data_IF_663422207886
#
_entry.id   IF_663422207886
#
_cell.length_a   1.000
_cell.length_b   1.000
_cell.length_c   1.000
_cell.angle_alpha   90.00
_cell.angle_beta   90.00
_cell.angle_gamma   90.00
#
_symmetry.space_group_name_H-M   'P 1'
#
loop_
_entity.id
_entity.type
_entity.pdbx_description
1 polymer ?
#
# COMPACT_ATOMS: atom_id res chain seq x y z
N UNK A 1 10.73 -28.99 -23.67
CA UNK A 1 12.26 -28.90 -24.01
C UNK A 1 12.23 -27.46 -24.30
N UNK A 2 12.96 -27.02 -23.48
CA UNK A 2 13.03 -25.07 -22.83
C UNK A 2 14.56 -25.08 -23.71
N UNK A 3 14.53 -24.05 -24.69
CA UNK A 3 15.64 -23.90 -25.36
C UNK A 3 16.34 -22.27 -24.40
N UNK A 4 17.29 -23.22 -23.90
CA UNK A 4 18.91 -22.23 -22.97
C UNK A 4 19.56 -21.29 -23.74
N UNK A 5 19.30 -20.41 -24.06
CA UNK A 5 19.78 -18.72 -24.92
C UNK A 5 20.98 -19.20 -23.93
N UNK A 6 21.83 -19.40 -24.69
CA UNK A 6 23.56 -18.99 -24.51
C UNK A 6 23.69 -17.74 -25.27
N UNK A 7 24.11 -16.83 -24.05
CA UNK A 7 24.71 -15.88 -25.03
C UNK A 7 26.29 -15.71 -24.97
N UNK A 8 26.61 -15.99 -26.24
CA UNK A 8 27.95 -15.60 -26.33
C UNK A 8 28.51 -14.23 -26.44
N UNK A 9 29.09 -13.74 -25.57
CA UNK A 9 30.17 -12.50 -25.79
C UNK A 9 30.53 -11.32 -26.79
N UNK A 10 29.95 -10.18 -26.98
CA UNK A 10 30.50 -9.34 -27.80
C UNK A 10 30.85 -7.86 -26.85
N UNK A 11 31.48 -6.85 -27.57
CA UNK A 11 32.49 -5.32 -26.59
C UNK A 11 31.39 -4.64 -26.33
N UNK A 12 31.66 -3.88 -25.54
CA UNK A 12 30.85 -2.31 -24.83
C UNK A 12 29.22 -2.58 -24.60
N UNK A 13 29.50 -2.30 -23.16
CA UNK A 13 28.31 -1.44 -22.82
C UNK A 13 27.50 -2.07 -22.75
N UNK A 14 27.45 -3.88 -22.20
CA UNK A 14 25.89 -4.23 -21.32
C UNK A 14 26.07 -4.82 -19.84
N UNK A 15 25.22 -4.53 -19.36
CA UNK A 15 25.10 -5.08 -18.04
C UNK A 15 25.29 -6.35 -17.76
N UNK A 16 25.98 -6.15 -16.61
CA UNK A 16 26.62 -7.76 -16.53
C UNK A 16 25.90 -8.87 -16.08
N UNK A 17 25.11 -9.58 -16.47
CA UNK A 17 24.89 -11.18 -15.57
C UNK A 17 23.79 -10.81 -15.31
N UNK A 18 22.40 -11.07 -16.51
CA UNK A 18 21.30 -11.79 -15.50
C UNK A 18 20.88 -13.21 -15.31
N UNK A 19 20.92 -13.31 -13.84
CA UNK A 19 20.80 -14.75 -13.33
C UNK A 19 19.44 -15.25 -13.05
N UNK A 20 18.70 -15.94 -13.58
CA UNK A 20 17.20 -16.30 -13.41
C UNK A 20 17.27 -17.31 -12.51
N UNK A 21 17.18 -17.20 -11.42
CA UNK A 21 16.15 -17.81 -10.14
C UNK A 21 15.07 -17.86 -9.97
N UNK A 22 14.35 -18.98 -9.93
CA UNK A 22 13.08 -18.87 -9.55
C UNK A 22 11.94 -18.38 -9.98
N UNK A 23 12.61 -17.86 -11.31
CA UNK A 23 11.94 -16.63 -12.01
C UNK A 23 11.57 -15.55 -11.84
N UNK A 24 12.64 -15.27 -11.27
CA UNK A 24 13.72 -13.85 -10.95
C UNK A 24 14.60 -12.89 -11.93
N UNK A 25 14.34 -12.43 -12.67
CA UNK A 25 15.50 -11.48 -13.36
C UNK A 25 15.93 -10.70 -12.56
N UNK A 26 17.36 -10.83 -12.24
CA UNK A 26 18.78 -9.86 -11.58
C UNK A 26 19.27 -9.36 -12.52
N UNK A 27 19.44 -7.96 -11.95
CA UNK A 27 20.04 -7.00 -12.71
C UNK A 27 20.89 -6.76 -11.81
N UNK A 28 22.26 -6.64 -11.95
CA UNK A 28 23.49 -5.88 -11.15
C UNK A 28 23.73 -4.47 -11.79
N UNK A 29 23.66 -3.56 -11.35
CA UNK A 29 23.65 -2.46 -11.74
C UNK A 29 24.66 -1.28 -11.40
N UNK A 30 26.01 -1.57 -10.70
CA UNK A 30 26.71 -1.20 -10.26
C UNK A 30 28.06 -1.09 -11.83
N UNK A 31 27.93 0.17 -13.00
CA UNK A 31 29.11 0.58 -13.70
C UNK A 31 29.73 1.60 -14.08
N UNK A 32 31.06 1.63 -13.51
CA UNK A 32 31.53 2.26 -12.92
C UNK A 32 32.30 3.65 -14.09
N UNK A 33 32.32 3.24 -15.33
CA UNK A 33 32.41 3.64 -16.76
C UNK A 33 31.17 4.41 -17.24
N UNK A 34 29.86 4.78 -17.01
CA UNK A 34 28.79 5.73 -16.95
C UNK A 34 28.69 6.50 -16.02
N UNK A 35 28.27 8.20 -16.71
CA UNK A 35 27.95 8.99 -15.56
C UNK A 35 26.49 8.44 -15.13
N UNK A 36 25.79 9.63 -13.92
CA UNK A 36 24.87 9.12 -13.20
C UNK A 36 23.51 9.16 -14.50
N UNK A 37 23.64 10.15 -15.40
CA UNK A 37 22.32 10.37 -16.03
C UNK A 37 22.10 9.23 -17.25
N UNK A 38 23.37 8.70 -17.84
CA UNK A 38 23.41 7.86 -18.26
C UNK A 38 23.53 6.18 -17.74
N UNK A 39 23.67 6.06 -16.65
CA UNK A 39 23.31 4.94 -15.56
C UNK A 39 21.88 4.72 -15.59
N UNK A 40 21.03 5.85 -15.27
CA UNK A 40 19.72 5.96 -15.02
C UNK A 40 18.88 5.31 -16.41
N UNK A 41 19.33 5.85 -17.41
CA UNK A 41 18.95 5.50 -19.08
C UNK A 41 19.24 4.14 -19.57
N UNK A 42 20.18 4.16 -19.28
CA UNK A 42 20.84 2.43 -19.48
C UNK A 42 20.04 1.37 -18.56
N UNK A 43 19.63 1.81 -16.99
CA UNK A 43 18.61 1.11 -16.88
C UNK A 43 17.26 0.85 -17.13
N UNK A 44 16.79 1.86 -17.79
CA UNK A 44 15.88 2.19 -18.09
C UNK A 44 15.59 1.27 -19.57
N UNK A 45 16.58 1.74 -20.42
CA UNK A 45 16.48 0.85 -21.60
C UNK A 45 16.62 -0.14 -21.80
N UNK A 46 17.83 -1.17 -20.47
CA UNK A 46 18.15 -2.54 -20.57
C UNK A 46 17.41 -3.14 -19.95
N UNK A 47 16.36 -2.74 -18.73
CA UNK A 47 15.29 -3.64 -18.03
C UNK A 47 14.09 -3.70 -19.15
N UNK A 48 13.78 -4.96 -19.78
CA UNK A 48 12.43 -4.86 -20.49
C UNK A 48 11.33 -4.82 -19.90
N UNK A 49 11.37 -5.26 -18.75
CA UNK A 49 10.14 -4.97 -17.94
C UNK A 49 9.56 -3.59 -17.54
N UNK A 50 10.20 -2.89 -17.80
CA UNK A 50 10.34 -1.33 -17.44
C UNK A 50 9.61 -0.37 -18.74
N UNK A 51 9.57 -1.20 -20.00
CA UNK A 51 9.18 -0.99 -21.30
C UNK A 51 7.41 -1.44 -21.12
N UNK A 52 7.35 -2.35 -20.57
CA UNK A 52 6.18 -3.10 -20.49
C UNK A 52 4.97 -2.21 -20.33
N UNK A 53 3.75 -2.94 -20.63
CA UNK A 53 2.45 -2.25 -20.33
C UNK A 53 1.30 -2.84 -20.73
N UNK A 54 0.16 -3.17 -20.25
CA UNK A 54 -1.07 -3.75 -19.98
C UNK A 54 -1.98 -2.72 -20.74
N UNK A 55 -2.55 -3.37 -21.36
CA UNK A 55 -4.08 -2.99 -21.48
C UNK A 55 -4.61 -2.78 -20.53
N UNK A 56 -5.66 -1.97 -19.77
CA UNK A 56 -6.79 -2.09 -19.08
C UNK A 56 -8.33 -1.67 -19.55
N UNK A 57 -9.20 -2.57 -19.69
CA UNK A 57 -10.93 -2.09 -20.18
C UNK A 57 -11.13 -0.67 -19.44
N UNK A 58 -11.23 0.64 -20.68
CA UNK A 58 -11.66 1.18 -20.52
C UNK A 58 -13.08 1.90 -20.95
N UNK A 59 -14.13 1.01 -20.73
CA UNK A 59 -15.24 1.03 -21.71
C UNK A 59 -14.91 0.50 -22.50
N UNK A 60 -15.44 1.34 -24.16
CA UNK A 60 -15.25 0.83 -25.37
C UNK A 60 -14.11 0.41 -25.90
N UNK A 61 -13.13 1.33 -24.80
CA UNK A 61 -11.64 1.83 -25.47
C UNK A 61 -10.86 0.88 -23.97
N UNK A 62 -9.25 0.88 -24.95
CA UNK A 62 -8.84 0.41 -23.94
C UNK A 62 -7.33 0.91 -24.21
N UNK A 63 -6.90 1.50 -22.47
CA UNK A 63 -5.86 2.12 -22.13
C UNK A 63 -4.83 1.43 -22.18
N UNK A 64 -3.46 2.27 -22.59
CA UNK A 64 -2.26 1.25 -22.52
C UNK A 64 -1.84 2.01 -20.83
N UNK A 65 -1.41 0.94 -20.13
CA UNK A 65 -0.95 1.87 -18.82
C UNK A 65 0.73 0.88 -18.52
N UNK A 66 1.70 1.76 -18.34
CA UNK A 66 2.36 0.78 -17.73
C UNK A 66 3.20 0.29 -17.11
N UNK A 67 3.89 -0.87 -16.80
CA UNK A 67 3.77 -1.30 -16.01
C UNK A 67 4.59 -0.87 -14.53
N UNK A 68 5.74 -0.10 -14.96
CA UNK A 68 6.08 0.61 -14.33
C UNK A 68 6.22 2.40 -14.69
N UNK A 69 6.03 2.82 -13.59
CA UNK A 69 6.09 4.21 -14.30
C UNK A 69 7.31 4.85 -14.28
N UNK A 70 8.05 5.55 -15.28
CA UNK A 70 9.10 5.95 -15.65
C UNK A 70 9.89 7.06 -14.43
N UNK A 71 9.41 7.91 -14.04
CA UNK A 71 9.20 8.58 -12.61
C UNK A 71 9.41 7.76 -11.13
N UNK A 72 8.73 6.80 -11.20
CA UNK A 72 8.83 5.95 -10.37
C UNK A 72 10.06 5.00 -10.39
N UNK A 73 10.42 4.13 -11.37
CA UNK A 73 11.98 3.50 -11.55
C UNK A 73 13.01 4.84 -11.38
N UNK A 74 12.62 5.94 -11.73
CA UNK A 74 14.11 6.92 -11.31
C UNK A 74 14.28 7.10 -10.19
N UNK A 75 13.04 7.44 -9.49
CA UNK A 75 13.34 7.71 -8.27
C UNK A 75 13.88 6.41 -7.41
N UNK A 76 13.40 5.26 -7.34
CA UNK A 76 14.37 4.16 -6.94
C UNK A 76 15.38 4.06 -7.30
N UNK A 77 16.26 3.85 -8.49
CA UNK A 77 17.02 3.72 -9.07
C UNK A 77 18.02 4.88 -8.29
N UNK A 78 18.06 6.00 -8.42
CA UNK A 78 18.61 7.34 -7.94
C UNK A 78 18.40 7.36 -6.54
N UNK A 79 17.72 6.93 -5.69
CA UNK A 79 17.74 6.74 -3.77
C UNK A 79 19.11 5.57 -3.79
N UNK A 80 18.66 4.74 -4.33
CA UNK A 80 19.35 3.79 -4.22
C UNK A 80 20.82 4.05 -4.31
N UNK A 81 21.42 4.55 -5.67
CA UNK A 81 22.74 5.26 -5.55
C UNK A 81 23.02 6.06 -4.74
N UNK A 82 22.19 7.18 -4.34
CA UNK A 82 22.31 8.19 -3.79
C UNK A 82 22.73 8.22 -2.10
N UNK A 83 22.15 6.81 -1.70
CA UNK A 83 22.08 6.34 -0.76
C UNK A 83 22.63 5.15 0.11
N UNK A 84 23.32 4.89 -0.75
CA UNK A 84 24.31 3.26 -0.83
C UNK A 84 25.27 3.55 0.11
N UNK A 85 26.11 2.72 0.95
CA UNK A 85 27.34 2.93 1.63
C UNK A 85 28.30 2.58 0.47
N UNK A 86 29.25 3.46 -0.06
CA UNK A 86 30.28 3.70 -0.55
C UNK A 86 31.81 2.85 0.01
N UNK A 87 31.35 2.78 1.31
CA UNK A 87 32.61 2.16 2.14
C UNK A 87 32.73 0.87 2.18
N UNK A 88 31.15 0.32 1.79
CA UNK A 88 30.83 -1.11 2.38
C UNK A 88 30.58 -1.67 0.54
N UNK A 89 31.62 -3.09 0.33
CA UNK A 89 31.20 -4.19 -1.17
C UNK A 89 29.74 -4.31 -0.77
N UNK A 90 29.36 -4.58 -1.91
CA UNK A 90 27.78 -5.03 -2.08
C UNK A 90 27.39 -3.63 -3.22
N UNK A 91 26.63 -4.99 -3.98
CA UNK A 91 25.56 -4.15 -5.74
C UNK A 91 24.31 -3.43 -5.29
N UNK A 92 24.20 -2.56 -5.98
CA UNK A 92 22.74 -2.37 -6.02
C UNK A 92 21.69 -3.50 -6.76
N UNK A 93 20.84 -4.12 -6.58
CA UNK A 93 20.15 -5.00 -6.90
C UNK A 93 18.72 -4.82 -7.51
N UNK A 94 18.90 -5.25 -9.02
CA UNK A 94 16.74 -5.00 -9.55
C UNK A 94 16.53 -6.35 -9.27
N UNK A 95 15.65 -6.62 -8.73
CA UNK A 95 14.88 -8.01 -8.56
C UNK A 95 13.49 -8.05 -8.77
N UNK A 96 13.26 -8.39 -10.73
CA UNK A 96 12.06 -8.23 -11.30
C UNK A 96 11.27 -9.36 -10.83
N UNK A 97 10.25 -9.55 -10.09
CA UNK A 97 9.45 -10.70 -10.20
C UNK A 97 7.91 -10.46 -10.81
N UNK A 98 7.44 -11.58 -11.15
CA UNK A 98 6.11 -11.53 -11.85
C UNK A 98 4.76 -10.45 -11.15
N UNK A 99 5.13 -10.10 -10.23
CA UNK A 99 3.89 -9.44 -9.58
C UNK A 99 4.66 -8.01 -9.24
N UNK A 100 5.94 -8.07 -9.10
CA UNK A 100 6.35 -6.62 -8.37
C UNK A 100 7.99 -6.49 -8.59
N UNK A 101 8.58 -4.96 -8.57
CA UNK A 101 10.25 -5.27 -8.75
C UNK A 101 10.49 -4.90 -7.14
N UNK A 102 11.50 -5.46 -7.17
CA UNK A 102 12.37 -5.22 -5.58
C UNK A 102 13.95 -4.69 -5.89
N UNK A 103 13.85 -3.44 -5.40
CA UNK A 103 15.06 -2.94 -5.15
C UNK A 103 15.82 -3.13 -3.74
N UNK A 104 17.42 -3.69 -4.14
CA UNK A 104 17.88 -3.99 -3.07
C UNK A 104 19.17 -3.18 -3.49
N UNK A 105 19.24 -2.33 -2.12
CA UNK A 105 20.63 -2.15 -1.62
C UNK A 105 20.99 -2.28 -0.64
N UNK A 106 22.69 -2.31 -0.47
CA UNK A 106 23.51 -2.40 0.54
C UNK A 106 23.35 -1.27 1.56
N UNK A 107 23.63 -2.26 2.77
CA UNK A 107 23.33 -1.48 4.04
C UNK A 107 22.37 -1.32 4.47
N UNK A 108 22.25 -0.41 5.72
CA UNK A 108 20.76 -0.28 6.47
C UNK A 108 20.03 1.24 6.38
N UNK A 109 19.51 1.77 6.67
CA UNK A 109 18.64 3.28 6.50
C UNK A 109 19.75 4.37 7.35
N UNK A 110 20.20 5.33 6.87
CA UNK A 110 20.76 6.34 7.45
C UNK A 110 20.21 5.98 9.50
N UNK A 111 20.81 6.65 10.15
CA UNK A 111 20.61 6.80 11.39
C UNK A 111 19.77 7.83 11.46
N UNK A 112 18.27 7.72 12.07
CA UNK A 112 17.06 7.93 12.63
C UNK A 112 16.19 7.83 11.32
N UNK A 113 16.80 7.26 10.49
CA UNK A 113 15.46 6.93 9.56
C UNK A 113 15.31 5.32 9.84
N UNK A 114 14.03 4.91 9.41
CA UNK A 114 13.40 3.58 9.62
C UNK A 114 12.54 3.39 8.91
N UNK A 115 11.74 2.34 8.10
CA UNK A 115 10.94 2.05 7.30
C UNK A 115 9.47 2.73 7.98
N UNK A 116 9.26 3.00 9.10
CA UNK A 116 8.24 3.66 9.68
C UNK A 116 7.95 4.86 9.98
N UNK A 117 9.16 5.50 9.72
CA UNK A 117 9.38 7.00 9.25
C UNK A 117 9.76 7.95 7.79
N UNK A 118 10.41 6.46 6.94
CA UNK A 118 10.94 7.68 5.93
C UNK A 118 10.25 8.26 5.38
N UNK A 119 8.86 8.28 4.87
CA UNK A 119 7.98 9.02 4.39
C UNK A 119 7.88 10.56 4.78
N UNK A 120 8.50 10.52 6.32
CA UNK A 120 8.76 12.02 6.71
C UNK A 120 10.16 12.43 6.82
N UNK A 121 11.00 11.78 6.75
CA UNK A 121 12.19 11.13 7.67
C UNK A 121 13.30 11.73 6.22
N UNK A 122 14.07 12.47 6.04
CA UNK A 122 15.09 12.95 5.06
C UNK A 122 16.34 13.37 5.66
N UNK A 123 16.98 12.30 5.70
CA UNK A 123 18.38 11.48 5.68
C UNK A 123 19.30 11.25 4.51
N UNK A 124 20.30 12.29 3.97
CA UNK A 124 21.01 11.73 3.30
C UNK A 124 22.46 10.85 3.70
N UNK A 125 22.91 9.85 3.00
CA UNK A 125 24.04 9.42 3.63
C UNK A 125 25.29 10.02 2.59
N UNK A 126 25.13 10.14 1.06
CA UNK A 126 25.98 10.75 0.36
C UNK A 126 25.42 12.01 0.05
N UNK A 127 26.18 13.20 0.87
CA UNK A 127 25.67 14.72 0.81
C UNK A 127 26.06 15.14 -0.88
N UNK A 128 27.39 14.90 -0.69
CA UNK A 128 27.90 15.22 -1.82
C UNK A 128 27.38 14.82 -3.16
N UNK A 129 27.22 13.71 -3.35
CA UNK A 129 26.36 12.46 -4.22
C UNK A 129 25.13 13.39 -4.63
N UNK A 130 24.13 13.45 -3.39
CA UNK A 130 23.45 14.13 -3.85
C UNK A 130 23.29 15.60 -4.46
N UNK A 131 23.94 16.35 -3.99
CA UNK A 131 24.34 17.52 -4.73
C UNK A 131 24.15 17.40 -6.16
N UNK A 132 25.57 16.41 -6.77
CA UNK A 132 25.30 16.38 -7.79
C UNK A 132 24.24 15.87 -8.60
N UNK A 133 23.67 14.79 -7.89
CA UNK A 133 22.30 14.29 -8.80
C UNK A 133 21.14 15.49 -8.52
N UNK A 134 21.31 16.08 -7.51
CA UNK A 134 20.05 17.48 -7.90
C UNK A 134 21.09 18.43 -9.06
N UNK A 135 21.82 19.09 -9.74
CA UNK A 135 22.45 19.65 -10.10
C UNK A 135 22.25 19.05 -11.59
N UNK A 136 21.97 17.77 -11.34
CA UNK A 136 21.69 17.20 -12.69
C UNK A 136 20.62 16.79 -12.95
N UNK A 137 19.27 17.25 -12.32
CA UNK A 137 18.06 17.31 -12.08
C UNK A 137 17.51 16.05 -12.09
N UNK A 138 18.26 15.21 -11.60
CA UNK A 138 18.48 13.97 -11.59
C UNK A 138 17.44 13.28 -9.78
N UNK A 139 17.60 14.28 -8.82
CA UNK A 139 16.85 14.09 -7.80
C UNK A 139 16.23 15.75 -7.58
N UNK A 140 15.65 15.58 -6.70
CA UNK A 140 14.93 17.00 -5.47
C UNK A 140 15.65 17.41 -4.27
N UNK A 141 15.93 18.44 -4.08
CA UNK A 141 16.62 19.10 -2.54
C UNK A 141 15.93 18.42 -1.28
N UNK A 142 14.93 18.21 -1.58
CA UNK A 142 14.42 18.26 -0.03
C UNK A 142 13.42 16.74 -0.10
N UNK A 143 12.90 16.08 1.08
CA UNK A 143 13.09 14.35 0.51
C UNK A 143 11.39 14.10 -0.21
N UNK A 144 11.15 14.71 -0.98
CA UNK A 144 10.20 14.43 -1.98
C UNK A 144 9.78 13.32 -2.52
N UNK A 145 11.26 12.25 -2.72
CA UNK A 145 11.30 11.00 -3.31
C UNK A 145 10.46 9.82 -3.13
N UNK A 146 9.90 9.79 -1.69
CA UNK A 146 9.24 8.72 -1.08
C UNK A 146 7.65 9.48 -1.41
N UNK A 147 6.98 10.37 -1.47
CA UNK A 147 6.14 11.42 -1.18
C UNK A 147 5.98 10.99 -3.12
N UNK A 148 6.76 11.04 -3.95
CA UNK A 148 6.50 10.92 -5.04
C UNK A 148 6.31 9.61 -5.25
N UNK A 149 6.88 8.54 -5.35
CA UNK A 149 6.34 7.21 -5.56
C UNK A 149 5.03 6.70 -4.72
N UNK A 150 4.75 7.08 -3.74
CA UNK A 150 3.37 7.18 -2.74
C UNK A 150 2.36 8.05 -3.92
N UNK A 151 2.40 9.03 -4.36
CA UNK A 151 1.57 9.93 -5.36
C UNK A 151 1.17 8.68 -6.40
N UNK A 152 2.41 8.37 -7.11
CA UNK A 152 2.06 7.90 -8.39
C UNK A 152 1.41 6.57 -8.78
N UNK A 153 2.11 5.78 -7.48
CA UNK A 153 1.50 4.05 -7.14
C UNK A 153 0.08 4.69 -6.32
N UNK A 154 -0.11 5.11 -5.93
CA UNK A 154 -1.72 5.08 -5.40
C UNK A 154 -2.76 5.90 -6.05
N UNK A 155 -2.02 7.01 -6.93
CA UNK A 155 -3.22 7.92 -7.92
C UNK A 155 -3.77 6.53 -9.10
N UNK A 156 -2.41 5.94 -9.53
CA UNK A 156 -2.40 4.78 -10.42
C UNK A 156 -3.22 3.76 -10.17
N UNK A 157 -3.74 3.30 -8.56
CA UNK A 157 -4.76 2.50 -8.43
C UNK A 157 -3.67 0.84 -8.02
N UNK A 158 -2.50 1.36 -7.58
CA UNK A 158 -1.43 0.30 -7.19
C UNK A 158 -1.43 0.85 -5.33
N UNK A 159 -0.95 -0.54 -5.03
CA UNK A 159 -0.49 -0.70 -3.61
C UNK A 159 0.77 0.23 -3.83
N UNK A 160 0.76 0.95 -2.31
CA UNK A 160 2.19 1.80 -1.87
C UNK A 160 3.23 1.06 -1.64
N UNK A 161 4.13 1.80 -1.82
CA UNK A 161 5.69 0.65 -1.74
C UNK A 161 5.94 0.65 -0.54
N UNK A 162 6.56 -1.01 -0.49
CA UNK A 162 7.14 -1.23 1.01
C UNK A 162 8.43 -1.57 1.14
N UNK A 163 8.99 -0.67 2.33
CA UNK A 163 9.74 -0.57 2.50
C UNK A 163 10.08 -1.47 3.47
N UNK A 164 11.32 -2.44 3.64
CA UNK A 164 11.69 -3.50 4.79
C UNK A 164 12.99 -3.13 5.11
N UNK A 165 14.07 -3.06 6.21
CA UNK A 165 15.74 -3.18 6.56
C UNK A 165 16.19 -4.87 7.16
N UNK A 166 16.82 -4.97 6.10
CA UNK A 166 17.46 -6.44 6.72
C UNK A 166 18.44 -6.33 7.67
N UNK A 167 19.42 -7.39 7.83
CA UNK A 167 20.69 -7.14 8.78
C UNK A 167 21.96 -6.00 8.38
N UNK A 168 21.69 -6.65 6.77
CA UNK A 168 22.68 -5.03 6.13
C UNK A 168 22.06 -4.89 4.42
N UNK A 169 20.83 -4.73 4.74
CA UNK A 169 20.18 -4.40 2.96
C UNK A 169 19.08 -3.57 3.30
N UNK A 170 18.74 -2.49 2.12
CA UNK A 170 17.22 -2.05 2.02
C UNK A 170 16.33 -2.98 1.09
N UNK A 171 15.31 -2.84 1.38
CA UNK A 171 14.99 -3.23 0.05
C UNK A 171 13.46 -2.45 0.38
N UNK A 172 13.08 -1.59 -1.07
CA UNK A 172 12.54 -0.86 -1.52
C UNK A 172 11.27 -1.93 -2.83
N UNK A 173 9.98 -2.08 -2.43
CA UNK A 173 9.22 -2.94 -2.73
C UNK A 173 8.07 -2.11 -3.73
N UNK A 174 8.14 -2.27 -4.86
CA UNK A 174 6.86 -1.93 -5.78
C UNK A 174 5.74 -2.52 -6.99
N UNK A 175 4.44 -2.65 -6.34
CA UNK A 175 3.74 -3.65 -7.25
C UNK A 175 3.52 -3.34 -8.75
N UNK A 176 3.82 -4.09 -9.75
CA UNK A 176 3.96 -4.16 -11.00
C UNK A 176 2.02 -3.77 -11.78
N UNK A 177 0.95 -4.53 -11.19
CA UNK A 177 -0.25 -4.39 -11.38
C UNK A 177 -1.31 -2.92 -10.43
N UNK A 178 -2.06 -2.61 -11.44
CA UNK A 178 -3.05 -1.79 -11.06
C UNK A 178 -4.24 -2.65 -10.79
N UNK A 179 -4.59 -2.35 -9.35
CA UNK A 179 -5.43 -3.52 -8.46
C UNK A 179 -6.93 -2.93 -8.44
N UNK A 180 -6.87 -1.07 -8.20
CA UNK A 180 -8.57 -0.86 -8.39
C UNK A 180 -8.15 0.57 -9.75
N UNK A 181 -8.77 -0.16 -10.78
CA UNK A 181 -8.83 0.74 -12.02
C UNK A 181 -9.44 1.97 -11.69
N UNK A 182 -10.64 2.26 -10.90
CA UNK A 182 -11.46 3.01 -10.72
C UNK A 182 -10.82 4.31 -10.00
N UNK A 183 -9.77 4.43 -9.45
CA UNK A 183 -8.91 5.07 -8.63
C UNK A 183 -8.33 5.99 -9.62
N UNK A 184 -8.28 5.66 -10.73
CA UNK A 184 -7.78 6.78 -11.89
C UNK A 184 -8.64 7.70 -12.20
N UNK A 185 -9.84 6.85 -12.48
CA UNK A 185 -10.92 7.67 -12.90
C UNK A 185 -11.15 8.82 -11.06
N UNK A 186 -11.69 8.45 -10.15
CA UNK A 186 -11.95 8.92 -9.08
C UNK A 186 -10.81 10.52 -9.27
N UNK A 187 -9.20 10.12 -9.18
CA UNK A 187 -8.49 11.03 -8.99
C UNK A 187 -8.28 11.79 -10.27
N UNK A 188 -8.69 11.84 -11.46
CA UNK A 188 -9.10 12.54 -12.38
C UNK A 188 -9.96 13.17 -12.50
N UNK A 189 -10.93 12.75 -11.78
CA UNK A 189 -12.41 13.70 -11.54
C UNK A 189 -11.94 14.92 -10.28
N UNK A 190 -11.92 14.30 -9.10
CA UNK A 190 -11.32 15.49 -8.31
C UNK A 190 -10.17 16.28 -8.69
N UNK A 191 -9.21 16.17 -9.47
CA UNK A 191 -8.20 16.81 -10.27
C UNK A 191 -9.04 18.24 -10.92
N UNK A 192 -9.73 17.95 -11.85
CA UNK A 192 -10.82 18.86 -12.37
C UNK A 192 -11.18 19.36 -11.96
N UNK A 193 -12.26 19.03 -10.49
CA UNK A 193 -13.12 20.00 -9.51
C UNK A 193 -12.14 20.78 -8.51
N UNK A 194 -11.17 20.21 -8.34
CA UNK A 194 -10.17 20.66 -7.05
C UNK A 194 -8.68 20.66 -7.39
N UNK A 195 -8.20 21.79 -7.08
CA UNK A 195 -6.30 21.71 -7.33
C UNK A 195 -6.19 20.87 -5.75
N UNK A 196 -5.86 19.46 -6.18
CA UNK A 196 -5.46 18.58 -5.26
C UNK A 196 -3.72 18.54 -4.73
N UNK A 197 -3.33 18.92 -3.63
CA UNK A 197 -1.58 18.35 -4.06
C UNK A 197 -1.38 17.05 -3.33
N UNK A 198 0.10 16.72 -3.74
CA UNK A 198 0.39 15.73 -3.49
C UNK A 198 -0.27 14.94 -2.21
N UNK A 199 -0.25 15.78 -1.10
CA UNK A 199 -0.64 15.05 0.21
C UNK A 199 -1.89 14.50 0.06
N UNK A 200 -2.85 14.97 -0.08
CA UNK A 200 -4.37 14.85 -0.68
C UNK A 200 -4.73 13.73 -1.89
N UNK A 201 -3.72 13.89 -3.03
CA UNK A 201 -3.97 13.04 -3.59
C UNK A 201 -3.42 11.29 -3.17
N UNK A 202 -2.34 11.30 -2.52
CA UNK A 202 -2.08 9.78 -2.01
C UNK A 202 -3.44 9.65 -1.04
N UNK A 203 -3.92 10.24 0.13
CA UNK A 203 -4.73 10.29 1.14
C UNK A 203 -6.26 9.80 0.55
N UNK A 204 -6.62 10.32 -0.88
CA UNK A 204 -7.57 9.89 -2.14
C UNK A 204 -7.45 9.02 -2.14
N UNK A 205 -6.20 8.32 -3.00
CA UNK A 205 -5.79 7.46 -3.16
C UNK A 205 -5.66 6.40 -2.45
N UNK A 206 -5.02 6.14 -1.29
CA UNK A 206 -5.53 4.85 -0.42
C UNK A 206 -6.85 4.75 -0.18
N UNK A 207 -7.72 6.04 0.39
CA UNK A 207 -9.36 5.69 0.54
C UNK A 207 -9.78 4.73 -0.61
N UNK A 208 -9.43 5.56 -1.90
CA UNK A 208 -10.34 4.75 -3.33
C UNK A 208 -10.18 3.56 -3.38
N UNK A 209 -8.71 2.98 -2.57
CA UNK A 209 -8.19 1.31 -2.59
C UNK A 209 -8.99 0.54 -1.49
N UNK A 210 -9.39 1.27 -0.55
CA UNK A 210 -10.58 0.84 0.61
C UNK A 210 -11.73 1.08 0.79
N UNK A 211 -12.80 0.43 1.50
CA UNK A 211 -14.16 0.86 2.14
C UNK A 211 -14.07 2.19 3.03
N UNK A 212 -12.79 1.74 3.39
CA UNK A 212 -12.29 3.29 4.26
C UNK A 212 -11.59 2.93 5.68
N UNK A 213 -11.11 4.12 6.18
CA UNK A 213 -10.35 4.15 7.12
C UNK A 213 -10.73 4.78 8.60
N UNK A 214 -10.52 4.64 9.84
CA UNK A 214 -9.77 4.80 10.98
C UNK A 214 -9.15 6.29 10.69
N UNK A 215 -9.05 6.80 11.43
CA UNK A 215 -8.08 7.79 11.76
C UNK A 215 -7.12 7.30 12.19
N UNK A 216 -6.90 6.34 13.28
CA UNK A 216 -5.74 5.37 13.52
C UNK A 216 -4.80 4.61 12.49
N UNK A 217 -6.07 3.85 11.35
CA UNK A 217 -5.04 3.37 10.20
C UNK A 217 -4.87 4.04 9.53
N UNK A 218 -5.33 5.54 9.08
CA UNK A 218 -4.71 6.55 7.92
C UNK A 218 -3.70 6.72 8.40
N UNK A 219 -3.46 7.42 10.10
CA UNK A 219 -2.13 7.96 10.62
C UNK A 219 -0.91 6.90 10.58
N UNK A 220 -1.52 5.35 10.31
CA UNK A 220 -0.59 4.16 10.09
C UNK A 220 0.00 4.31 8.94
N UNK A 221 -0.74 3.90 8.15
CA UNK A 221 -0.71 3.80 6.71
C UNK A 221 0.40 5.13 6.01
N UNK A 222 0.06 5.91 6.18
CA UNK A 222 0.68 7.49 6.47
C UNK A 222 2.09 7.08 7.28
N UNK A 223 2.11 6.65 7.79
CA UNK A 223 3.57 7.05 9.19
C UNK A 223 3.38 8.09 9.71
N UNK A 224 2.57 8.50 9.70
CA UNK A 224 2.39 10.07 10.64
C UNK A 224 2.44 9.51 12.34
N UNK A 225 3.07 11.09 12.68
CA UNK A 225 3.72 10.75 14.28
C UNK A 225 2.54 10.86 15.40
N UNK A 226 1.59 11.70 14.66
CA UNK A 226 0.59 12.43 15.59
C UNK A 226 -1.00 12.88 14.66
N UNK A 227 -2.04 12.40 15.49
CA UNK A 227 -2.92 12.99 14.74
C UNK A 227 -3.14 14.14 13.79
N UNK A 228 -2.92 15.06 14.42
CA UNK A 228 -2.60 16.58 14.47
C UNK A 228 -2.04 16.75 13.05
N UNK A 229 -0.87 15.70 12.72
CA UNK A 229 -0.29 15.65 11.14
C UNK A 229 -1.09 15.08 10.11
N UNK A 230 -2.60 14.34 10.34
CA UNK A 230 -3.10 14.15 9.32
C UNK A 230 -3.69 15.24 9.02
N UNK A 231 -3.98 16.28 9.25
CA UNK A 231 -5.19 17.27 9.21
C UNK A 231 -4.82 18.06 7.69
N UNK A 232 -3.75 17.98 7.55
CA UNK A 232 -3.21 18.81 5.62
C UNK A 232 -3.54 17.22 4.72
N UNK A 233 -3.72 16.10 4.93
CA UNK A 233 -4.24 15.08 3.94
C UNK A 233 -5.63 15.25 4.16
N UNK A 234 -6.46 15.55 4.90
CA UNK A 234 -7.70 15.24 4.88
C UNK A 234 -8.70 15.79 4.98
N UNK A 235 -8.32 17.06 5.84
CA UNK A 235 -9.40 18.00 6.04
C UNK A 235 -9.82 18.57 4.80
N UNK A 236 -9.48 19.33 3.60
CA UNK A 236 -10.02 19.58 2.51
C UNK A 236 -10.52 18.63 1.74
N UNK A 237 -10.13 17.49 1.64
CA UNK A 237 -11.06 16.61 1.22
C UNK A 237 -12.10 16.05 1.58
N UNK A 238 -12.65 16.14 2.66
CA UNK A 238 -14.04 16.35 3.48
C UNK A 238 -14.49 17.51 3.56
N UNK A 239 -13.54 18.91 3.37
CA UNK A 239 -14.47 20.19 2.94
C UNK A 239 -15.24 20.40 1.46
N UNK A 240 -14.57 19.55 0.67
CA UNK A 240 -15.01 19.43 -0.60
C UNK A 240 -15.53 18.52 -0.97
N UNK A 241 -16.45 17.64 -0.34
CA UNK A 241 -16.81 16.83 -0.26
C UNK A 241 -16.97 15.29 -1.22
N UNK A 242 -15.49 15.38 -1.43
CA UNK A 242 -14.36 13.94 -1.83
C UNK A 242 -14.61 12.67 -1.09
N UNK A 243 -14.31 12.91 0.12
CA UNK A 243 -14.81 12.30 1.55
C UNK A 243 -15.27 12.84 2.44
N UNK A 244 -15.92 11.48 2.50
CA UNK A 244 -17.26 11.78 3.64
C UNK A 244 -16.52 11.01 5.60
N UNK A 245 -16.65 11.39 6.39
CA UNK A 245 -16.23 10.99 7.67
C UNK A 245 -17.52 10.56 8.51
N UNK A 246 -17.61 9.29 9.14
CA UNK A 246 -18.65 9.07 10.60
C UNK A 246 -17.94 8.61 11.79
N UNK A 247 -18.23 8.83 13.07
CA UNK A 247 -17.45 8.36 13.98
C UNK A 247 -17.04 9.77 14.89
N UNK A 248 -16.33 9.35 16.25
CA UNK A 248 -15.76 10.85 16.82
C UNK A 248 -14.36 10.62 17.47
N UNK A 249 -13.51 11.52 17.14
CA UNK A 249 -11.73 11.24 17.54
C UNK A 249 -10.86 10.28 16.78
N UNK A 250 -10.25 9.51 17.57
CA UNK A 250 -9.47 8.32 17.23
C UNK A 250 -10.82 7.37 16.25
N UNK A 251 -11.50 7.37 16.85
CA UNK A 251 -13.10 6.51 15.88
C UNK A 251 -13.31 6.45 14.75
N UNK A 252 -13.07 8.32 14.42
CA UNK A 252 -13.64 8.81 13.39
C UNK A 252 -13.18 7.72 11.95
N UNK A 253 -13.86 7.22 11.18
CA UNK A 253 -13.46 6.70 9.78
C UNK A 253 -13.80 7.76 8.81
N UNK A 254 -12.77 7.55 7.88
CA UNK A 254 -12.93 8.31 6.69
C UNK A 254 -13.18 7.52 5.33
N UNK A 255 -13.91 7.71 4.32
CA UNK A 255 -13.79 6.77 3.30
C UNK A 255 -14.59 8.13 2.32
N UNK A 256 -14.34 7.28 1.22
CA UNK A 256 -14.69 7.89 -0.69
C UNK A 256 -16.29 8.22 -0.65
N UNK A 257 -16.68 9.72 -1.01
CA UNK A 257 -17.81 9.62 -1.02
C UNK A 257 -18.64 8.90 -1.73
N UNK A 258 -19.94 7.83 -1.46
CA UNK A 258 -20.82 6.96 -2.02
C UNK A 258 -20.69 7.25 -3.75
N UNK A 259 -20.90 8.35 -3.72
CA UNK A 259 -21.59 8.93 -5.20
C UNK A 259 -20.49 9.06 -6.13
N UNK A 260 -19.27 9.44 -5.52
CA UNK A 260 -17.76 9.30 -6.29
C UNK A 260 -17.38 8.12 -6.47
N UNK A 261 -17.52 6.84 -5.77
CA UNK A 261 -17.28 5.94 -5.90
C UNK A 261 -18.09 4.93 -7.09
N UNK A 262 -19.33 5.13 -7.10
CA UNK A 262 -20.14 4.84 -8.24
C UNK A 262 -19.87 5.20 -9.48
N UNK A 263 -19.43 6.72 -10.04
CA UNK A 263 -19.15 7.03 -10.87
C UNK A 263 -17.53 6.82 -11.39
N UNK A 264 -16.84 6.29 -10.41
CA UNK A 264 -15.77 5.57 -10.66
C UNK A 264 -15.23 4.47 -11.23
N UNK A 265 -16.22 3.86 -11.17
CA UNK A 265 -16.96 2.04 -11.66
C UNK A 265 -16.12 1.33 -10.14
N UNK A 266 -15.95 1.81 -8.65
CA UNK A 266 -15.35 1.44 -7.97
C UNK A 266 -16.29 0.56 -6.48
N UNK A 267 -18.14 0.68 -7.05
CA UNK A 267 -19.07 -0.21 -6.54
C UNK A 267 -18.66 -1.31 -6.64
N UNK A 268 -18.07 -2.56 -6.04
CA UNK A 268 -17.76 -3.41 -6.45
C UNK A 268 -18.44 -4.23 -5.21
N UNK A 269 -18.37 -5.67 -5.19
CA UNK A 269 -19.53 -6.20 -4.25
C UNK A 269 -19.70 -5.75 -3.03
N UNK A 270 -20.62 -5.70 -2.22
CA UNK A 270 -20.46 -4.72 -0.72
C UNK A 270 -20.00 -5.93 0.85
N UNK A 271 -19.12 -5.21 0.94
CA UNK A 271 -18.07 -5.99 2.28
C UNK A 271 -18.75 -5.46 3.52
N UNK A 272 -18.78 -6.44 4.25
CA UNK A 272 -19.34 -6.26 5.62
C UNK A 272 -18.20 -5.62 6.61
N UNK A 273 -17.31 -4.73 6.20
CA UNK A 273 -16.49 -4.06 7.02
C UNK A 273 -16.73 -3.08 7.30
N UNK A 274 -18.05 -2.23 6.67
CA UNK A 274 -18.91 -1.47 7.41
C UNK A 274 -20.02 -1.50 8.08
N UNK A 275 -20.59 -2.88 8.55
CA UNK A 275 -21.95 -3.45 8.68
C UNK A 275 -22.28 -2.53 9.84
N UNK A 276 -23.45 -2.48 9.61
CA UNK A 276 -24.06 -1.47 10.96
C UNK A 276 -24.50 -2.23 12.21
N UNK A 277 -24.28 -2.01 13.67
CA UNK A 277 -23.86 -2.37 14.61
C UNK A 277 -25.02 -3.45 14.83
N UNK A 278 -26.69 -3.12 14.20
CA UNK A 278 -27.40 -3.89 14.66
C UNK A 278 -27.39 -4.97 13.39
N UNK A 279 -27.41 -4.51 12.49
CA UNK A 279 -27.05 -5.88 11.61
C UNK A 279 -26.03 -7.10 12.04
N UNK A 280 -24.49 -6.43 12.51
CA UNK A 280 -23.59 -7.58 13.39
C UNK A 280 -24.50 -8.14 14.35
N UNK A 281 -25.27 -7.24 14.97
CA UNK A 281 -25.69 -8.18 16.03
C UNK A 281 -26.41 -9.92 15.88
N UNK A 282 -27.61 -9.03 14.54
CA UNK A 282 -28.29 -10.16 14.06
C UNK A 282 -27.47 -11.72 13.66
N UNK A 283 -26.22 -10.74 12.73
CA UNK A 283 -25.57 -12.22 12.02
C UNK A 283 -24.85 -13.05 13.39
N UNK A 284 -24.65 -12.14 14.46
CA UNK A 284 -24.11 -13.38 15.55
C UNK A 284 -24.77 -14.31 16.23
N UNK A 285 -26.34 -13.49 16.18
CA UNK A 285 -27.30 -14.19 16.84
C UNK A 285 -27.73 -15.72 15.98
N UNK A 286 -27.91 -15.07 14.80
CA UNK A 286 -28.00 -16.34 13.47
C UNK A 286 -26.82 -17.29 13.73
N UNK A 287 -25.81 -17.08 13.56
CA UNK A 287 -24.27 -17.92 13.94
C UNK A 287 -24.40 -18.85 15.54
N UNK A 288 -24.99 -17.89 16.29
CA UNK A 288 -25.05 -18.76 17.87
C UNK A 288 -26.01 -19.45 17.29
N UNK A 289 -27.50 -19.21 17.21
CA UNK A 289 -28.51 -20.25 16.76
C UNK A 289 -28.00 -21.64 15.91
N UNK A 290 -27.26 -21.53 15.06
CA UNK A 290 -26.74 -22.84 14.30
C UNK A 290 -25.92 -23.44 14.80
N UNK A 291 -24.61 -22.76 15.31
CA UNK A 291 -23.44 -22.93 15.82
C UNK A 291 -23.35 -22.67 17.34
N UNK A 292 -24.52 -23.17 18.80
CA UNK A 292 -24.37 -22.95 20.32
C UNK A 292 -22.81 -23.41 20.30
N UNK A 293 -22.59 -22.68 21.64
CA UNK A 293 -21.37 -22.66 21.88
C UNK A 293 -19.54 -22.40 21.48
N UNK A 294 -20.02 -22.13 20.39
CA UNK A 294 -19.09 -21.38 19.44
C UNK A 294 -17.44 -20.08 19.87
N UNK A 295 -16.76 -20.75 19.97
CA UNK A 295 -15.81 -19.35 20.05
C UNK A 295 -15.70 -18.36 19.60
N UNK A 296 -15.00 -17.12 19.82
CA UNK A 296 -15.37 -15.77 18.87
C UNK A 296 -14.71 -16.25 17.48
N UNK A 297 -13.40 -16.59 17.63
CA UNK A 297 -12.43 -17.36 16.27
C UNK A 297 -13.67 -17.77 15.36
N UNK A 298 -14.68 -18.69 15.68
CA UNK A 298 -15.02 -19.71 14.92
C UNK A 298 -16.08 -18.88 14.44
N UNK A 299 -17.14 -18.02 15.22
CA UNK A 299 -18.22 -16.85 14.87
C UNK A 299 -17.43 -15.75 13.94
N UNK A 300 -16.16 -15.00 14.44
CA UNK A 300 -15.96 -14.23 12.91
C UNK A 300 -15.64 -15.08 11.85
N UNK A 301 -15.03 -16.21 11.82
CA UNK A 301 -14.86 -16.82 10.72
C UNK A 301 -16.22 -17.24 9.62
N UNK A 302 -17.15 -17.10 10.44
CA UNK A 302 -17.76 -17.81 9.68
C UNK A 302 -19.42 -16.62 9.52
N UNK A 303 -19.28 -15.42 10.26
CA UNK A 303 -19.54 -14.39 10.16
C UNK A 303 -19.71 -13.41 8.87
N UNK A 304 -18.01 -13.56 9.13
CA UNK A 304 -17.22 -12.87 7.90
C UNK A 304 -16.11 -12.31 8.54
N UNK A 305 -15.18 -12.91 7.92
CA UNK A 305 -13.48 -12.76 8.57
C UNK A 305 -13.04 -11.16 8.12
N UNK A 306 -13.81 -10.64 7.19
CA UNK A 306 -13.38 -8.97 6.75
C UNK A 306 -13.54 -8.17 8.11
N UNK A 307 -14.85 -8.35 8.71
CA UNK A 307 -15.47 -8.03 9.42
C UNK A 307 -14.22 -7.40 11.01
N UNK A 308 -14.22 -5.94 11.38
CA UNK A 308 -13.04 -5.91 12.29
C UNK A 308 -13.19 -6.84 13.50
N UNK A 309 -12.55 -7.70 14.20
CA UNK A 309 -12.29 -8.36 15.50
C UNK A 309 -13.15 -7.64 16.58
N UNK A 310 -12.55 -6.03 16.75
CA UNK A 310 -12.92 -5.65 17.91
C UNK A 310 -14.70 -5.11 17.65
N UNK A 311 -15.16 -5.18 16.35
CA UNK A 311 -16.43 -4.70 16.32
C UNK A 311 -17.03 -6.22 16.85
N UNK A 312 -16.58 -7.39 16.78
CA UNK A 312 -17.16 -8.30 17.15
C UNK A 312 -17.42 -8.41 18.36
N UNK A 313 -15.99 -8.20 19.13
CA UNK A 313 -15.41 -8.18 20.71
C UNK A 313 -16.95 -7.05 21.62
N UNK A 314 -17.00 -5.51 20.70
CA UNK A 314 -18.10 -4.97 21.60
C UNK A 314 -19.45 -5.49 20.93
N UNK A 315 -20.01 -6.81 20.13
CA UNK A 315 -20.94 -6.47 19.71
C UNK A 315 -21.18 -8.02 20.70
N UNK A 316 -20.54 -8.51 20.93
CA UNK A 316 -20.89 -10.16 22.01
C UNK A 316 -20.81 -9.20 23.27
N UNK A 317 -19.75 -8.51 23.86
CA UNK A 317 -20.15 -8.14 25.36
C UNK A 317 -21.17 -7.02 25.30
N UNK A 318 -21.72 -6.52 24.66
CA UNK A 318 -23.05 -5.75 24.60
C UNK A 318 -24.64 -6.80 24.49
N UNK A 319 -24.15 -7.66 23.52
CA UNK A 319 -25.17 -8.74 24.04
C UNK A 319 -25.05 -10.18 24.95
N UNK A 320 -24.03 -9.87 25.35
CA UNK A 320 -24.06 -10.16 27.20
C UNK A 320 -24.94 -9.52 28.22
N UNK A 321 -24.36 -8.23 28.39
CA UNK A 321 -25.04 -7.17 29.22
C UNK A 321 -26.42 -6.88 29.06
N UNK A 322 -27.07 -6.89 27.38
CA UNK A 322 -28.52 -7.24 28.01
C UNK A 322 -28.88 -8.57 27.93
N UNK A 323 -27.82 -9.88 28.35
CA UNK A 323 -28.65 -10.94 28.65
C UNK A 323 -29.36 -12.27 27.50
N UNK A 324 -28.76 -11.90 26.17
CA UNK A 324 -29.63 -12.27 25.17
C UNK A 324 -28.43 -13.05 24.59
N UNK A 325 -27.22 -13.44 25.53
CA UNK A 325 -26.22 -14.49 24.90
C UNK A 325 -25.36 -14.43 26.51
N UNK A 326 -25.51 -15.43 26.16
CA UNK A 326 -24.78 -16.37 27.70
C UNK A 326 -22.98 -16.91 27.53
N UNK A 327 -22.10 -16.29 28.01
CA UNK A 327 -20.51 -16.86 27.68
C UNK A 327 -20.13 -17.83 28.92
N UNK A 328 -19.70 -18.91 28.64
CA UNK A 328 -18.86 -20.22 29.68
C UNK A 328 -17.44 -19.98 29.03
N UNK A 329 -16.49 -20.24 30.31
CA UNK A 329 -15.06 -20.27 30.25
C UNK A 329 -14.58 -19.12 30.73
N UNK A 330 -13.63 -19.59 30.64
CA UNK A 330 -12.23 -18.50 30.40
C UNK A 330 -10.93 -17.99 29.48
N UNK A 331 -11.11 -16.67 29.53
CA UNK A 331 -9.55 -16.11 28.19
C UNK A 331 -10.14 -16.63 26.95
N UNK A 332 -9.34 -17.95 26.65
CA UNK A 332 -8.84 -18.41 25.50
C UNK A 332 -10.03 -19.52 25.49
N UNK A 333 -10.80 -20.08 26.11
CA UNK A 333 -11.51 -21.08 26.16
C UNK A 333 -13.13 -20.77 26.10
N UNK A 334 -13.09 -19.31 26.24
CA UNK A 334 -14.41 -18.46 26.21
C UNK A 334 -15.17 -18.65 24.71
N UNK A 335 -16.68 -19.42 25.70
CA UNK A 335 -17.63 -19.97 24.31
C UNK A 335 -18.69 -18.89 24.49
N UNK A 336 -19.57 -18.51 23.37
CA UNK A 336 -20.66 -18.12 23.36
C UNK A 336 -21.87 -18.79 22.99
N UNK A 337 -23.19 -18.30 23.75
CA UNK A 337 -24.38 -19.48 23.47
C UNK A 337 -25.44 -18.42 23.12
N UNK A 338 -26.81 -18.06 23.10
CA UNK A 338 -27.80 -17.95 23.03
C UNK A 338 -28.24 -18.08 24.51
N UNK A 339 -28.86 -16.70 25.43
CA UNK A 339 -29.44 -17.40 26.76
C UNK A 339 -30.42 -17.70 26.43
N UNK A 340 -31.13 -19.26 27.62
CA UNK A 340 -32.15 -19.51 27.36
C UNK A 340 -33.24 -18.96 28.13
N UNK A 341 -34.57 -18.32 27.40
CA UNK A 341 -35.10 -17.51 28.07
C UNK A 341 -35.58 -18.37 29.06
N UNK A 342 -35.69 -18.18 30.15
CA UNK A 342 -36.79 -18.71 31.89
C UNK A 342 -38.00 -18.05 31.01
N UNK A 343 -38.68 -19.08 31.45
CA UNK A 343 -40.03 -18.72 30.62
C UNK A 343 -40.80 -17.96 31.85
N UNK A 344 -41.20 -16.70 31.37
CA UNK A 344 -42.53 -16.16 32.05
C UNK A 344 -43.85 -17.11 30.98
N UNK A 345 -43.73 -18.27 32.06
CA UNK A 345 -45.13 -19.00 31.80
C UNK A 345 -45.49 -19.01 33.25
N UNK A 346 -47.47 -18.63 33.59
CA UNK A 346 -48.26 -17.91 34.69
C UNK A 346 -47.95 -19.22 36.18
#
# INVERSE_FOLDING_TARGET
MRETYRASVAPHGESRNVRESQGVAKYVWDDYSLSPVELVDVVWQGVPDFREAYELPDGLFRSRVPAYEEAVARELVVNALVHRPYTQRGDVFLNLHPDRLEVVNAGRLPLGVTPRNILHASRRRNDGLARVFHDLKLMEREGSGFDLMYDRLLTSGRAAPVVSEGIDSVHVVIPRRVIHRGVIQLIADAEKRHNLTQRERIALGMLGQSEGMSAAELLSALELPNPAALRPWISRLVESGLVAQTGRTRATRYFVEPALIREAGLDDQTTLIRIQPHRLRALILEDLQRFPGSGRVDIHRRIGAEIHGKSIVRALNALIEEGVVSASGTKRWRTYQLATRHGQER
#
